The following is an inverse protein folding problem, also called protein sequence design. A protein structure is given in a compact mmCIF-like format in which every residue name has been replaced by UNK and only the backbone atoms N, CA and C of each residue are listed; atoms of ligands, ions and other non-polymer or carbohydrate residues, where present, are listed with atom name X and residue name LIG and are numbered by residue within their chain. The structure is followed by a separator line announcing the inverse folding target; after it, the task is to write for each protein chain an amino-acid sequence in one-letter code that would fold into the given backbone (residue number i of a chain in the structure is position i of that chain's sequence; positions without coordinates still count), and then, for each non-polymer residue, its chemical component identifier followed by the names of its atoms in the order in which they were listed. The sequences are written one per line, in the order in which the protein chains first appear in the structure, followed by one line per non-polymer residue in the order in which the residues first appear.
data_IF_632503999506
#
_entry.id   IF_632503999506
#
_cell.length_a   1.000
_cell.length_b   1.000
_cell.length_c   1.000
_cell.angle_alpha   90.00
_cell.angle_beta   90.00
_cell.angle_gamma   90.00
#
_symmetry.space_group_name_H-M   'P 1'
#
loop_
_entity.id
_entity.type
_entity.pdbx_description
1 polymer ?
#
# COMPACT_ATOMS: atom_id res chain seq x y z
N UNK A 1 8.59 2.85 7.85
CA UNK A 1 7.43 1.76 7.58
C UNK A 1 7.41 1.45 6.25
N UNK A 2 7.47 -0.10 5.56
CA UNK A 2 6.92 -0.20 4.14
C UNK A 2 5.60 -0.29 3.93
N UNK A 3 4.75 0.91 3.39
CA UNK A 3 3.72 -0.23 3.15
C UNK A 3 3.14 -0.47 1.67
N UNK A 4 2.66 -1.61 1.88
CA UNK A 4 1.67 -2.66 0.66
C UNK A 4 0.68 -3.14 0.44
N UNK A 5 -0.18 -3.78 -0.35
CA UNK A 5 -1.06 -4.30 -0.08
C UNK A 5 -1.19 -5.62 0.20
N UNK A 6 -2.14 -6.37 0.44
CA UNK A 6 -2.74 -7.81 0.69
C UNK A 6 -2.69 -8.94 -0.34
N UNK A 7 -2.41 -9.88 -0.09
CA UNK A 7 -2.92 -10.96 -1.00
C UNK A 7 -4.05 -11.11 -1.51
N UNK A 8 -5.01 -11.05 -0.22
CA UNK A 8 -6.53 -10.56 -0.59
C UNK A 8 -6.89 -9.46 -1.04
N UNK A 9 -6.09 -8.19 -1.32
CA UNK A 9 -6.54 -6.97 -2.39
C UNK A 9 -5.96 -7.55 -3.53
N UNK A 10 -4.98 -7.93 -3.65
CA UNK A 10 -4.82 -8.20 -4.84
C UNK A 10 -5.15 -8.83 -5.84
N UNK A 11 -6.11 -9.62 -5.53
CA UNK A 11 -6.94 -10.61 -5.61
C UNK A 11 -8.69 -10.12 -5.57
N UNK A 12 -8.61 -9.04 -5.33
CA UNK A 12 -9.47 -8.80 -5.64
C UNK A 12 -9.58 -7.20 -6.32
N UNK A 13 -8.36 -6.82 -6.69
CA UNK A 13 -8.14 -5.91 -7.83
C UNK A 13 -8.30 -6.28 -8.93
N UNK A 14 -7.61 -7.84 -9.24
CA UNK A 14 -7.01 -8.24 -10.61
C UNK A 14 -5.94 -7.77 -10.90
N UNK A 15 -5.65 -7.72 -12.52
CA UNK A 15 -4.57 -7.83 -13.04
C UNK A 15 -3.91 -6.39 -12.78
N UNK A 16 -3.28 -6.01 -11.91
CA UNK A 16 -2.56 -4.38 -11.62
C UNK A 16 -1.95 -4.45 -13.03
N UNK A 17 -1.99 -3.06 -13.15
CA UNK A 17 -1.58 -2.59 -14.83
C UNK A 17 -0.98 -1.21 -14.48
N UNK A 18 -1.20 0.17 -13.28
CA UNK A 18 -0.91 0.81 -12.92
C UNK A 18 -0.50 1.32 -11.44
N UNK A 19 0.51 1.86 -10.72
CA UNK A 19 0.07 2.62 -9.66
C UNK A 19 0.77 3.75 -9.56
N UNK A 20 -0.28 5.00 -9.11
CA UNK A 20 0.15 6.36 -8.92
C UNK A 20 0.43 6.56 -7.42
N UNK A 21 1.87 7.18 -7.54
CA UNK A 21 2.61 7.39 -5.78
C UNK A 21 2.62 8.93 -5.68
N UNK A 22 2.53 9.21 -4.29
CA UNK A 22 2.57 10.71 -3.78
C UNK A 22 4.46 10.60 -3.93
N UNK A 23 4.81 11.92 -3.72
CA UNK A 23 6.02 12.68 -4.25
C UNK A 23 7.05 12.23 -2.76
N UNK A 24 8.25 11.86 -2.95
CA UNK A 24 8.80 11.82 -1.82
C UNK A 24 9.74 12.89 -1.39
N UNK A 25 8.79 12.80 0.03
CA UNK A 25 9.26 13.96 1.04
C UNK A 25 8.04 14.47 1.09
N UNK A 26 6.80 14.10 0.46
CA UNK A 26 5.56 14.45 1.36
C UNK A 26 4.75 14.26 2.07
N UNK A 27 3.84 14.77 2.80
CA UNK A 27 3.67 14.14 4.20
C UNK A 27 2.37 13.35 3.69
N UNK A 28 2.25 12.38 4.44
CA UNK A 28 0.77 11.74 4.54
C UNK A 28 0.21 11.50 5.78
N UNK A 29 -1.05 11.57 5.61
CA UNK A 29 -2.03 11.32 7.13
C UNK A 29 -2.69 9.96 7.20
N UNK A 30 -2.88 9.63 8.40
CA UNK A 30 -3.45 8.20 8.47
C UNK A 30 -4.98 8.40 8.23
N UNK A 31 -5.64 7.22 7.42
CA UNK A 31 -6.69 7.25 6.97
C UNK A 31 -6.81 8.22 5.80
N UNK A 32 -5.64 9.53 5.17
CA UNK A 32 -6.13 9.60 3.88
C UNK A 32 -5.84 9.33 2.92
N UNK A 33 -6.47 9.58 1.90
CA UNK A 33 -5.73 8.96 0.49
C UNK A 33 -4.32 9.52 -0.18
N UNK A 34 -3.48 8.69 -0.27
CA UNK A 34 -1.81 8.98 -0.48
C UNK A 34 -1.58 8.78 -2.05
N UNK A 35 -2.03 7.92 -2.96
CA UNK A 35 -2.42 7.45 -4.23
C UNK A 35 -3.45 6.28 -4.81
N UNK A 36 -3.41 5.92 -6.18
CA UNK A 36 -4.44 5.12 -6.51
C UNK A 36 -3.71 3.91 -6.97
N UNK A 37 -4.19 2.90 -6.97
CA UNK A 37 -3.75 1.62 -7.71
C UNK A 37 -5.18 1.59 -8.95
N UNK A 38 -4.42 1.10 -10.09
CA UNK A 38 -5.38 0.74 -11.25
C UNK A 38 -5.03 -0.62 -11.84
N UNK A 39 -5.85 -1.37 -11.87
CA UNK A 39 -6.00 -3.05 -12.53
C UNK A 39 -6.88 -2.82 -14.13
N UNK A 40 -6.95 -3.89 -14.50
CA UNK A 40 -7.63 -4.30 -16.10
C UNK A 40 -8.87 -3.75 -15.34
N UNK A 41 -9.76 -3.65 -14.43
CA UNK A 41 -11.84 -3.28 -14.39
C UNK A 41 -11.42 -2.68 -13.06
N UNK A 42 -10.83 -2.01 -12.73
CA UNK A 42 -10.87 -1.37 -11.19
C UNK A 42 -9.94 -0.17 -10.77
N UNK A 43 -10.56 0.81 -10.56
CA UNK A 43 -9.08 1.55 -9.75
C UNK A 43 -10.07 1.58 -8.26
N UNK A 44 -8.97 1.76 -7.57
CA UNK A 44 -9.16 1.98 -5.88
C UNK A 44 -7.79 2.74 -5.55
N UNK A 45 -8.56 3.67 -4.21
CA UNK A 45 -7.86 4.83 -3.91
C UNK A 45 -6.55 3.91 -2.96
N UNK A 46 -5.62 4.44 -2.34
CA UNK A 46 -4.76 4.26 -1.08
C UNK A 46 -4.52 4.25 -0.14
N UNK A 47 -5.09 4.31 1.16
CA UNK A 47 -5.54 5.09 2.01
C UNK A 47 -4.20 4.64 3.13
N UNK A 48 -3.62 6.21 3.79
CA UNK A 48 -2.45 5.51 4.71
C UNK A 48 -2.41 5.12 6.24
N UNK A 49 -2.16 3.93 6.20
CA UNK A 49 -2.24 3.20 7.47
C UNK A 49 -1.84 3.96 9.05
N UNK A 50 -0.64 4.47 8.68
CA UNK A 50 -0.12 5.34 9.36
C UNK A 50 0.72 6.81 8.51
N UNK A 51 0.53 8.02 9.83
CA UNK A 51 1.10 9.48 9.22
C UNK A 51 2.49 9.24 8.99
N UNK A 52 3.05 9.67 7.98
CA UNK A 52 4.22 10.51 8.19
C UNK A 52 4.77 11.03 6.67
N UNK A 53 5.67 10.78 6.56
CA UNK A 53 6.97 11.41 5.29
C UNK A 53 7.64 10.39 4.45
N UNK A 54 7.14 10.47 3.03
CA UNK A 54 7.25 9.44 2.06
C UNK A 54 9.42 10.05 1.96
N UNK A 55 9.27 8.80 2.32
CA UNK A 55 11.42 8.45 1.86
C UNK A 55 11.30 7.86 0.24
N UNK A 56 10.92 6.80 0.12
CA UNK A 56 10.69 6.29 -0.98
C UNK A 56 9.45 5.72 -1.82
N UNK A 57 9.66 5.68 -3.07
CA UNK A 57 7.91 4.96 -3.65
C UNK A 57 8.98 3.53 -4.71
N UNK A 58 7.65 2.72 -5.17
CA UNK A 58 8.90 1.26 -5.24
C UNK A 58 8.34 1.86 -7.05
N UNK A 59 9.72 2.49 -7.74
CA UNK A 59 9.93 2.98 -8.99
C UNK A 59 9.92 1.94 -10.20
N UNK A 60 10.08 0.46 -9.34
CA UNK A 60 10.21 -1.07 -10.13
C UNK A 60 8.99 -1.25 -10.59
N UNK A 61 7.85 -1.27 -10.08
CA UNK A 61 6.22 -0.99 -10.49
C UNK A 61 5.91 -0.28 -11.22
N UNK A 62 6.62 0.65 -12.11
CA UNK A 62 6.70 1.30 -13.25
C UNK A 62 6.98 0.25 -14.98
N UNK A 63 7.87 -0.32 -14.37
CA UNK A 63 8.28 -1.59 -15.41
C UNK A 63 7.89 -3.02 -15.40
N UNK A 64 7.14 -3.52 -14.24
CA UNK A 64 6.90 -4.68 -13.47
C UNK A 64 5.53 -4.30 -12.57
N UNK A 65 4.74 -3.99 -13.11
CA UNK A 65 3.82 -3.39 -12.36
C UNK A 65 2.91 -5.09 -11.58
N UNK A 66 2.59 -5.98 -12.10
CA UNK A 66 2.76 -7.34 -11.89
C UNK A 66 2.81 -7.68 -10.70
N UNK A 67 3.82 -7.17 -10.03
CA UNK A 67 4.44 -7.84 -9.02
C UNK A 67 4.12 -7.32 -7.97
N UNK A 68 2.80 -6.45 -7.76
CA UNK A 68 1.90 -6.43 -6.99
C UNK A 68 0.79 -7.46 -6.67
N UNK A 69 0.85 -7.90 -8.00
CA UNK A 69 0.09 -9.59 -7.78
C UNK A 69 0.43 -10.61 -7.41
N UNK A 70 1.95 -10.97 -7.94
CA UNK A 70 2.67 -11.76 -7.23
C UNK A 70 3.38 -12.23 -6.09
N UNK A 71 4.06 -11.04 -5.68
CA UNK A 71 4.74 -10.41 -4.46
C UNK A 71 4.18 -9.11 -3.70
N UNK A 72 3.48 -9.56 -3.07
CA UNK A 72 2.84 -7.88 -2.89
C UNK A 72 3.39 -7.87 -1.30
N UNK A 73 3.90 -9.07 -0.55
CA UNK A 73 4.82 -8.95 1.02
C UNK A 73 6.07 -8.72 0.85
N UNK A 74 6.79 -9.15 -0.91
CA UNK A 74 8.20 -8.85 -0.89
C UNK A 74 8.12 -7.41 -2.04
N UNK A 75 8.49 -8.15 -3.28
CA UNK A 75 8.99 -6.96 -4.21
C UNK A 75 8.01 -6.27 -4.79
N UNK A 76 6.03 -6.46 -4.32
CA UNK A 76 5.04 -5.53 -4.66
C UNK A 76 5.03 -4.45 -4.15
N UNK A 77 5.74 -3.82 -2.68
CA UNK A 77 5.37 -2.89 -1.86
C UNK A 77 5.74 -1.71 -2.61
N UNK A 78 4.56 -1.03 -1.91
CA UNK A 78 4.34 0.11 -2.47
C UNK A 78 5.40 1.84 -2.33
N UNK A 79 5.10 2.26 -0.56
CA UNK A 79 5.76 3.16 -0.58
C UNK A 79 6.77 2.83 1.21
N UNK A 80 7.48 3.73 1.32
CA UNK A 80 8.29 3.31 2.29
C UNK A 80 8.14 5.13 3.23
N UNK A 81 7.77 5.10 4.18
CA UNK A 81 7.44 6.17 5.12
C UNK A 81 8.47 6.00 6.66
N UNK A 82 8.64 7.25 6.75
CA UNK A 82 9.28 7.95 7.84
C UNK A 82 7.74 8.50 9.27
N UNK A 83 7.58 7.54 9.99
CA UNK A 83 6.45 7.80 10.89
C UNK A 83 6.49 9.11 11.54
N UNK A 84 5.24 9.58 11.54
CA UNK A 84 5.34 10.72 12.29
C UNK A 84 4.60 10.68 13.95
N UNK A 85 3.97 9.10 13.56
CA UNK A 85 3.38 8.99 14.78
C UNK A 85 3.69 7.46 14.64
N UNK A 86 4.47 7.20 16.14
CA UNK A 86 4.16 5.63 16.18
C UNK A 86 3.22 4.35 16.56
N UNK A 87 2.60 5.29 17.59
CA UNK A 87 1.18 4.98 18.41
C UNK A 87 -0.08 4.33 17.72
N UNK A 88 -0.21 5.35 16.57
CA UNK A 88 -1.03 5.04 15.46
C UNK A 88 -1.09 3.37 15.15
N UNK A 89 0.11 2.62 14.96
CA UNK A 89 0.10 1.25 14.98
C UNK A 89 -0.79 0.50 15.55
N UNK A 90 -1.00 0.90 17.05
CA UNK A 90 -1.61 0.09 17.83
C UNK A 90 -3.06 0.17 17.51
N UNK A 91 -3.52 0.73 17.01
CA UNK A 91 -5.01 0.39 16.35
C UNK A 91 -4.82 -0.02 14.55
N UNK A 92 -3.86 -0.77 14.81
CA UNK A 92 -3.95 -1.80 13.46
C UNK A 92 -4.65 -2.80 13.70
N UNK A 93 -4.65 -3.87 12.83
CA UNK A 93 -5.03 -5.17 12.75
C UNK A 93 -3.47 -5.90 13.03
N UNK A 94 -3.47 -6.74 13.67
CA UNK A 94 -2.79 -7.90 13.71
C UNK A 94 -3.06 -8.48 12.63
N UNK A 95 -1.74 -9.63 12.12
CA UNK A 95 -1.62 -10.32 10.79
C UNK A 95 -2.98 -11.49 11.50
N UNK A 96 -3.52 -12.21 12.50
CA UNK A 96 -4.48 -13.02 12.91
C UNK A 96 -5.31 -12.66 12.79
N UNK A 97 -5.69 -11.21 13.15
CA UNK A 97 -7.21 -10.37 13.61
C UNK A 97 -7.69 -10.59 12.20
N UNK A 98 -6.72 -9.85 11.09
CA UNK A 98 -6.70 -9.90 9.91
C UNK A 98 -7.28 -11.01 8.89
N UNK A 99 -6.50 -12.54 9.28
CA UNK A 99 -7.21 -13.92 9.04
C UNK A 99 -8.53 -13.68 9.25
N UNK A 100 -8.88 -13.60 10.83
CA UNK A 100 -10.17 -13.64 10.88
C UNK A 100 -11.19 -13.24 10.55
N UNK A 101 -11.18 -11.86 10.06
CA UNK A 101 -11.88 -10.76 10.12
C UNK A 101 -12.13 -10.97 8.31
N UNK A 102 -11.19 -11.72 7.34
CA UNK A 102 -11.34 -12.32 6.54
C UNK A 102 -12.39 -13.70 6.60
N UNK A 103 -12.46 -14.80 7.14
CA UNK A 103 -13.10 -15.89 6.95
C UNK A 103 -12.67 -17.11 6.98
#
# INVERSE_FOLDING_TARGET
VVIGITDYAQGQLGDVVFVEFPEVGEEITAGDPFGEIEAVKTVSELFAPISGKVTAVNDSLDESPERVNSDPYGDGWLVKISPSNMEEKDELMSFLAYEEFLG
#
